data_IF_410948597389
#
_entry.id   IF_410948597389
#
_cell.length_a   1.000
_cell.length_b   1.000
_cell.length_c   1.000
_cell.angle_alpha   90.00
_cell.angle_beta   90.00
_cell.angle_gamma   90.00
#
_symmetry.space_group_name_H-M   'P 1'
#
loop_
_entity.id
_entity.type
_entity.pdbx_description
1 polymer ?
#
# COMPACT_ATOMS: atom_id res chain seq x y z
N UNK A 1 -9.46 16.74 -24.17
CA UNK A 1 -9.60 16.11 -22.94
C UNK A 1 -10.96 15.27 -22.16
N UNK A 2 -10.56 13.98 -22.07
CA UNK A 2 -11.48 12.77 -22.24
C UNK A 2 -12.78 13.14 -21.25
N UNK A 3 -14.10 12.75 -22.42
CA UNK A 3 -15.38 13.38 -21.26
C UNK A 3 -15.08 12.40 -19.49
N UNK A 4 -14.21 11.43 -19.48
CA UNK A 4 -14.24 10.39 -18.08
C UNK A 4 -13.30 11.49 -16.87
N UNK A 5 -12.47 12.19 -17.51
CA UNK A 5 -11.94 13.14 -16.70
C UNK A 5 -12.67 14.12 -16.58
N UNK A 6 -13.41 14.62 -17.31
CA UNK A 6 -14.61 15.72 -16.70
C UNK A 6 -15.44 15.23 -15.06
N UNK A 7 -15.95 13.80 -15.93
CA UNK A 7 -16.95 13.28 -15.32
C UNK A 7 -16.42 13.13 -13.52
N UNK A 8 -15.26 12.67 -13.49
CA UNK A 8 -14.53 12.25 -12.23
C UNK A 8 -14.16 13.73 -11.62
N UNK A 9 -13.85 14.82 -12.16
CA UNK A 9 -13.65 16.12 -11.69
C UNK A 9 -14.50 16.84 -11.19
N UNK A 10 -15.81 16.71 -11.78
CA UNK A 10 -17.06 17.33 -11.71
C UNK A 10 -17.99 16.51 -9.94
N UNK A 11 -17.05 14.84 -10.23
CA UNK A 11 -17.73 14.03 -8.69
C UNK A 11 -16.86 14.80 -7.68
N UNK A 12 -15.23 15.09 -8.39
CA UNK A 12 -14.60 15.55 -6.83
C UNK A 12 -14.78 16.60 -6.13
N UNK A 13 -15.30 17.53 -7.29
CA UNK A 13 -15.78 18.87 -6.80
C UNK A 13 -17.19 18.89 -6.12
N UNK A 14 -18.29 18.10 -6.38
CA UNK A 14 -18.97 17.95 -5.40
C UNK A 14 -19.09 17.40 -3.97
N UNK A 15 -18.01 16.74 -3.89
CA UNK A 15 -17.79 15.95 -2.56
C UNK A 15 -16.47 16.30 -1.96
N UNK A 16 -16.08 17.27 -2.38
CA UNK A 16 -15.19 18.41 -1.91
C UNK A 16 -15.29 18.41 -0.29
N UNK A 17 -14.25 18.42 0.71
CA UNK A 17 -13.91 18.12 2.08
C UNK A 17 -13.34 19.64 2.66
N UNK A 18 -13.72 20.73 3.32
CA UNK A 18 -13.20 21.86 3.49
C UNK A 18 -11.86 21.05 4.90
N UNK A 19 -11.15 21.96 4.94
CA UNK A 19 -9.92 21.58 6.10
C UNK A 19 -10.50 21.50 7.04
N UNK A 20 -10.11 20.34 7.86
CA UNK A 20 -10.60 20.13 9.61
C UNK A 20 -12.10 19.66 9.48
N UNK A 21 -12.36 19.18 8.38
CA UNK A 21 -13.93 18.69 8.43
C UNK A 21 -13.52 17.03 8.21
N UNK A 22 -14.64 16.34 8.39
CA UNK A 22 -14.36 14.42 7.83
C UNK A 22 -14.00 14.47 6.55
N UNK A 23 -13.38 13.13 6.03
CA UNK A 23 -13.30 12.89 4.71
C UNK A 23 -12.70 11.93 4.80
N UNK A 24 -13.03 10.71 3.72
CA UNK A 24 -12.74 9.42 3.26
C UNK A 24 -11.75 9.35 1.88
N UNK A 25 -11.44 10.16 1.30
CA UNK A 25 -9.82 10.56 0.23
C UNK A 25 -9.32 11.55 0.37
N UNK A 26 -8.32 11.69 -0.01
CA UNK A 26 -7.71 13.01 0.27
C UNK A 26 -6.07 12.48 -1.35
N UNK A 27 -6.12 13.31 -2.08
CA UNK A 27 -5.40 13.12 -3.14
C UNK A 27 -4.02 13.69 -2.65
N UNK A 28 -2.91 13.28 -3.26
CA UNK A 28 -1.39 13.63 -2.35
C UNK A 28 -0.81 13.93 -3.70
N UNK A 29 -1.71 14.48 -4.72
CA UNK A 29 -0.97 15.51 -5.87
C UNK A 29 -1.37 16.83 -5.25
N UNK A 30 -0.76 17.88 -6.17
CA UNK A 30 -0.75 19.07 -6.01
C UNK A 30 -1.39 19.95 -6.89
N UNK A 31 -2.56 20.69 -6.02
CA UNK A 31 -2.63 20.84 -4.88
C UNK A 31 -3.66 19.68 -4.60
N UNK A 32 -2.88 19.62 -2.71
CA UNK A 32 -3.72 18.43 -2.09
C UNK A 32 -5.42 18.38 -1.83
N UNK A 33 -6.47 17.79 -2.12
CA UNK A 33 -7.49 17.64 -2.55
C UNK A 33 -8.45 16.86 -1.51
N UNK A 34 -8.72 17.21 -0.12
CA UNK A 34 -9.94 15.83 0.44
C UNK A 34 -11.69 16.27 -0.05
N UNK A 35 -11.98 14.92 0.05
CA UNK A 35 -13.54 14.61 0.03
C UNK A 35 -13.77 13.48 0.64
N UNK A 36 -15.36 14.01 0.97
CA UNK A 36 -16.33 12.94 1.32
C UNK A 36 -17.22 12.41 1.14
N UNK A 37 -16.40 11.02 0.56
CA UNK A 37 -17.86 10.47 -0.19
C UNK A 37 -18.87 9.67 0.29
N UNK A 38 -20.33 9.88 0.36
CA UNK A 38 -21.19 9.24 1.00
C UNK A 38 -20.97 7.58 0.32
N UNK A 39 -21.36 6.39 1.42
CA UNK A 39 -21.41 5.25 1.05
C UNK A 39 -22.20 4.65 -0.07
N UNK A 40 -23.27 5.21 -0.39
CA UNK A 40 -23.78 4.95 -1.55
C UNK A 40 -23.27 5.57 -2.39
N UNK A 41 -22.48 6.45 -2.64
CA UNK A 41 -22.06 7.06 -3.61
C UNK A 41 -20.44 6.68 -4.29
N UNK A 42 -20.13 5.70 -3.32
CA UNK A 42 -18.68 5.11 -3.47
C UNK A 42 -18.50 4.01 -4.72
N UNK A 43 -19.35 3.51 -5.05
CA UNK A 43 -19.02 2.70 -6.53
C UNK A 43 -19.30 3.44 -7.61
N UNK A 44 -20.11 4.43 -7.30
CA UNK A 44 -19.73 5.66 -8.77
C UNK A 44 -18.76 6.30 -8.86
N UNK A 45 -18.45 6.63 -7.76
CA UNK A 45 -16.55 6.83 -7.49
C UNK A 45 -15.47 6.01 -7.97
N UNK A 46 -15.72 5.11 -7.54
CA UNK A 46 -14.73 3.81 -8.33
C UNK A 46 -14.66 3.53 -9.55
N UNK A 47 -15.76 3.73 -10.51
CA UNK A 47 -16.22 3.42 -11.46
C UNK A 47 -15.51 4.45 -12.33
N UNK A 48 -15.87 5.75 -11.81
CA UNK A 48 -15.44 6.92 -12.41
C UNK A 48 -13.77 7.24 -12.77
N UNK A 49 -13.51 6.81 -11.44
CA UNK A 49 -11.71 6.41 -11.14
C UNK A 49 -11.09 5.50 -11.65
N UNK A 50 -11.48 4.25 -12.00
CA UNK A 50 -11.03 3.25 -13.46
C UNK A 50 -11.37 3.74 -14.24
N UNK A 51 -12.31 4.28 -15.18
CA UNK A 51 -12.21 4.89 -16.36
C UNK A 51 -11.47 6.21 -16.50
N UNK A 52 -11.21 6.43 -15.64
CA UNK A 52 -10.01 7.82 -15.65
C UNK A 52 -8.56 7.25 -15.90
N UNK A 53 -8.27 5.83 -14.89
CA UNK A 53 -6.75 5.52 -15.11
C UNK A 53 -7.17 4.75 -16.68
N UNK A 54 -7.92 4.27 -16.91
CA UNK A 54 -8.05 3.46 -17.95
C UNK A 54 -7.76 4.11 -19.33
N UNK A 55 -7.93 5.14 -18.90
CA UNK A 55 -7.60 6.54 -19.97
C UNK A 55 -6.56 7.08 -19.98
N UNK A 56 -5.74 6.62 -19.05
CA UNK A 56 -4.52 6.87 -19.33
C UNK A 56 -4.04 8.36 -18.30
N UNK A 57 -5.16 8.73 -16.91
CA UNK A 57 -5.04 9.40 -16.40
C UNK A 57 -4.61 9.26 -14.95
N UNK A 58 -3.23 10.18 -15.05
CA UNK A 58 -2.63 9.76 -13.63
C UNK A 58 -3.38 9.94 -12.57
N UNK A 59 -4.09 9.12 -11.89
CA UNK A 59 -4.46 9.58 -10.45
C UNK A 59 -3.92 9.14 -9.10
N UNK A 60 -3.70 10.20 -7.90
CA UNK A 60 -3.16 9.55 -6.85
C UNK A 60 -3.60 9.95 -5.55
N UNK A 61 -5.15 9.33 -5.33
CA UNK A 61 -6.00 9.14 -4.04
C UNK A 61 -5.28 8.18 -3.43
N UNK A 62 -5.42 8.71 -1.94
CA UNK A 62 -5.71 7.42 -0.94
C UNK A 62 -6.81 7.49 -0.40
N UNK A 63 -6.96 6.54 0.35
CA UNK A 63 -8.22 6.35 1.43
C UNK A 63 -8.09 6.93 2.59
N UNK A 64 -8.84 7.16 3.52
CA UNK A 64 -8.55 7.84 4.60
C UNK A 64 -8.59 5.96 5.77
N UNK A 65 -7.45 5.36 6.50
CA UNK A 65 -8.07 4.39 6.96
C UNK A 65 -9.12 4.12 8.10
N UNK A 66 -9.93 3.38 8.07
CA UNK A 66 -11.22 3.23 8.66
C UNK A 66 -10.30 2.24 10.42
N UNK A 67 -10.63 2.26 11.51
CA UNK A 67 -10.08 1.72 13.17
C UNK A 67 -10.73 0.78 12.28
N UNK A 68 -11.47 -0.01 11.79
CA UNK A 68 -11.53 -1.42 11.71
C UNK A 68 -11.31 -1.67 10.02
N UNK A 69 -10.51 -2.06 9.98
CA UNK A 69 -10.37 -2.79 8.23
C UNK A 69 -9.54 -3.72 8.17
N UNK A 70 -9.15 -4.09 6.44
CA UNK A 70 -8.64 -5.40 6.39
C UNK A 70 -7.14 -5.01 6.41
N UNK A 71 -6.15 -6.16 6.89
CA UNK A 71 -4.97 -6.21 7.57
C UNK A 71 -4.08 -5.51 5.90
N UNK A 72 -3.40 -4.60 6.40
CA UNK A 72 -2.69 -3.49 4.91
C UNK A 72 -1.29 -3.57 5.56
N UNK A 73 -0.26 -4.04 4.49
CA UNK A 73 0.76 -3.72 4.25
C UNK A 73 1.63 -3.10 3.33
N UNK A 74 2.30 -1.96 3.54
CA UNK A 74 3.87 -0.99 2.72
C UNK A 74 5.09 -1.90 3.38
N UNK A 75 5.68 -2.19 2.44
CA UNK A 75 6.94 -2.83 2.62
C UNK A 75 7.84 -1.79 1.77
N UNK A 76 8.62 -0.88 2.15
CA UNK A 76 9.56 -0.21 1.68
C UNK A 76 10.85 -0.61 2.05
N UNK A 77 11.57 -1.11 0.91
CA UNK A 77 12.91 -1.60 0.50
C UNK A 77 13.75 -0.33 0.07
N UNK A 78 14.84 -0.30 0.38
CA UNK A 78 15.94 0.66 -0.28
C UNK A 78 16.97 -0.76 -0.13
N UNK A 79 17.72 -0.41 -1.23
CA UNK A 79 19.34 -1.40 -1.27
C UNK A 79 20.58 -0.41 -1.80
N UNK A 80 21.30 -0.60 -1.70
CA UNK A 80 22.71 -0.22 -1.72
C UNK A 80 22.64 0.09 -3.23
N UNK A 81 23.34 1.17 -4.01
CA UNK A 81 23.77 1.14 -5.28
C UNK A 81 25.06 1.19 -5.26
N UNK A 82 25.67 0.08 -6.28
CA UNK A 82 27.13 0.00 -6.10
C UNK A 82 27.49 0.54 -7.35
N UNK A 83 28.62 1.10 -6.93
CA UNK A 83 29.18 2.23 -7.93
C UNK A 83 29.46 2.33 -9.54
N UNK A 84 30.07 0.71 -9.75
CA UNK A 84 30.37 0.68 -10.75
C UNK A 84 29.12 -0.50 -11.51
N UNK A 85 28.35 -0.97 -11.26
CA UNK A 85 28.03 -1.71 -12.23
C UNK A 85 26.57 -1.82 -12.68
N UNK A 86 25.97 -0.36 -11.89
CA UNK A 86 24.49 -0.22 -12.21
C UNK A 86 24.30 0.62 -13.05
N UNK A 87 24.24 0.05 -14.67
CA UNK A 87 23.97 1.16 -16.04
C UNK A 87 22.24 0.78 -15.71
N UNK A 88 21.55 -0.02 -15.54
CA UNK A 88 20.21 -0.66 -15.18
C UNK A 88 20.12 -0.95 -13.56
N UNK A 89 18.66 -0.16 -13.00
CA UNK A 89 18.08 -0.34 -11.47
C UNK A 89 17.10 -0.94 -11.80
N UNK A 90 17.81 -2.40 -11.57
CA UNK A 90 17.10 -3.90 -11.31
C UNK A 90 16.59 -4.39 -9.72
N UNK A 91 15.35 -4.89 -9.58
CA UNK A 91 14.97 -5.19 -8.75
C UNK A 91 15.75 -6.24 -7.84
N UNK A 92 15.89 -6.42 -6.46
CA UNK A 92 16.74 -6.94 -5.67
C UNK A 92 16.35 -8.18 -4.96
N UNK A 93 14.71 -7.98 -5.01
CA UNK A 93 14.13 -9.44 -4.88
C UNK A 93 13.48 -10.03 -5.98
N UNK A 94 12.13 -11.60 -5.54
CA UNK A 94 12.07 -11.98 -6.34
C UNK A 94 11.54 -12.85 -6.11
N UNK A 95 10.06 -13.69 -6.35
CA UNK A 95 9.10 -14.25 -5.93
C UNK A 95 9.06 -14.83 -5.16
N UNK A 96 9.76 -16.06 -4.69
CA UNK A 96 10.50 -16.87 -3.97
C UNK A 96 10.54 -15.53 -2.42
N UNK A 97 10.91 -14.21 -2.47
CA UNK A 97 11.39 -13.25 -1.12
C UNK A 97 9.70 -13.08 -1.08
N UNK A 98 8.76 -12.84 -1.92
CA UNK A 98 7.58 -12.20 -1.58
C UNK A 98 6.98 -13.33 -1.00
N UNK A 99 6.53 -14.55 -1.47
CA UNK A 99 5.73 -15.78 -0.80
C UNK A 99 6.53 -16.12 0.76
N UNK A 100 8.00 -15.94 0.85
CA UNK A 100 8.24 -16.28 2.12
C UNK A 100 7.82 -15.08 3.36
N UNK A 101 7.33 -13.45 2.48
CA UNK A 101 7.01 -12.96 3.35
C UNK A 101 5.25 -12.84 3.43
N UNK A 102 4.63 -13.24 2.61
CA UNK A 102 2.90 -13.52 2.68
C UNK A 102 3.11 -15.07 3.43
N UNK A 103 4.11 -15.68 3.75
CA UNK A 103 3.21 -16.98 4.03
C UNK A 103 4.06 -16.80 5.86
N UNK A 104 4.88 -15.74 5.87
CA UNK A 104 5.18 -15.60 7.51
C UNK A 104 3.82 -14.88 7.68
N UNK A 105 3.35 -13.55 7.26
CA UNK A 105 1.90 -13.17 7.62
C UNK A 105 1.11 -13.74 8.08
N UNK A 106 0.63 -15.10 7.09
CA UNK A 106 -0.66 -15.82 7.32
C UNK A 106 0.06 -16.90 8.43
N UNK A 107 1.35 -17.50 8.74
CA UNK A 107 1.38 -18.10 9.99
C UNK A 107 1.38 -17.23 11.18
N UNK A 108 1.74 -15.86 11.45
CA UNK A 108 1.68 -15.18 12.73
C UNK A 108 0.27 -14.48 12.01
N UNK A 109 -0.62 -14.36 11.25
CA UNK A 109 -2.00 -13.88 11.68
C UNK A 109 -2.84 -15.35 12.38
N UNK A 110 -2.82 -16.48 11.55
CA UNK A 110 -3.14 -17.48 11.61
C UNK A 110 -2.98 -18.34 13.54
N UNK A 111 -1.88 -17.99 13.94
CA UNK A 111 -1.32 -18.26 15.46
C UNK A 111 -2.23 -17.67 16.64
N UNK A 112 -2.17 -16.13 16.13
CA UNK A 112 -3.49 -15.38 17.38
C UNK A 112 -4.61 -14.87 16.79
N UNK A 113 -4.81 -15.34 15.34
CA UNK A 113 -6.21 -14.90 15.37
C UNK A 113 -7.18 -16.18 14.50
N UNK A 114 -8.38 -16.53 15.20
CA UNK A 114 -8.67 -17.70 14.47
C UNK A 114 -9.91 -17.35 13.56
N UNK A 115 -9.50 -17.71 12.09
CA UNK A 115 -9.60 -17.04 10.83
C UNK A 115 -9.64 -18.31 9.65
N UNK A 116 -10.77 -18.03 9.51
CA UNK A 116 -11.37 -19.44 8.31
C UNK A 116 -10.58 -19.52 7.14
N UNK A 117 -9.94 -20.77 6.84
CA UNK A 117 -8.70 -21.34 5.91
C UNK A 117 -9.33 -20.41 4.82
N UNK A 118 -10.40 -20.41 4.45
CA UNK A 118 -11.08 -19.91 2.77
C UNK A 118 -11.07 -17.96 2.96
N UNK A 119 -10.24 -17.22 4.40
CA UNK A 119 -9.84 -15.98 4.29
C UNK A 119 -8.11 -15.70 4.31
N UNK A 120 -7.84 -16.49 3.96
CA UNK A 120 -6.61 -16.79 3.55
C UNK A 120 -5.95 -16.64 1.88
N UNK A 121 -6.60 -15.13 1.89
CA UNK A 121 -6.43 -14.46 0.52
C UNK A 121 -5.36 -13.58 0.82
N UNK A 122 -4.02 -13.40 0.12
CA UNK A 122 -3.57 -11.73 0.43
C UNK A 122 -3.29 -11.79 -1.30
N UNK A 123 -3.54 -9.79 -1.41
CA UNK A 123 -3.74 -9.29 -3.32
C UNK A 123 -1.99 -8.53 -2.88
N UNK A 124 -1.33 -9.12 -3.61
CA UNK A 124 0.21 -8.38 -3.98
C UNK A 124 0.35 -7.15 -4.57
N UNK A 125 0.77 -6.11 -4.56
CA UNK A 125 0.80 -5.32 -5.46
C UNK A 125 2.23 -4.75 -5.77
N UNK A 126 3.00 -5.34 -6.58
CA UNK A 126 4.44 -4.80 -6.94
C UNK A 126 4.40 -3.28 -7.37
N UNK A 127 5.65 -2.50 -7.12
CA UNK A 127 6.30 -1.52 -7.82
C UNK A 127 6.25 -1.89 -8.98
N UNK A 128 5.69 -1.25 -10.27
CA UNK A 128 6.41 -1.88 -11.55
C UNK A 128 7.75 -2.05 -11.88
N UNK A 129 8.39 -0.98 -11.36
CA UNK A 129 10.11 -0.62 -11.34
C UNK A 129 10.55 -0.02 -10.44
N UNK A 130 11.71 -0.71 -10.03
CA UNK A 130 12.52 0.31 -8.71
C UNK A 130 12.82 1.43 -9.23
N UNK A 131 13.13 2.73 -8.04
CA UNK A 131 13.21 4.03 -9.03
C UNK A 131 14.63 3.94 -8.18
N UNK A 132 15.41 5.03 -8.75
CA UNK A 132 16.52 5.77 -7.47
C UNK A 132 16.22 6.81 -6.91
N UNK A 133 16.48 6.63 -5.59
CA UNK A 133 16.63 7.56 -4.80
C UNK A 133 17.80 8.37 -3.80
N UNK A 134 18.13 9.65 -4.29
CA UNK A 134 19.43 9.65 -2.60
C UNK A 134 20.07 8.49 -3.29
N UNK A 135 20.81 8.25 -4.25
CA UNK A 135 21.89 6.72 -4.29
C UNK A 135 21.71 5.70 -3.94
N UNK A 136 20.12 5.51 -3.67
CA UNK A 136 19.69 4.10 -3.05
C UNK A 136 18.89 3.90 -4.40
N UNK A 137 18.43 1.90 -4.30
CA UNK A 137 17.61 2.08 -4.87
C UNK A 137 16.58 1.63 -4.11
N UNK A 138 15.01 2.85 -4.38
CA UNK A 138 14.08 2.15 -3.90
C UNK A 138 12.99 1.39 -4.52
N UNK A 139 12.48 -0.03 -3.75
CA UNK A 139 11.46 -0.91 -4.40
C UNK A 139 10.08 -0.77 -3.36
N UNK A 140 9.52 -1.35 -3.71
CA UNK A 140 8.01 -1.50 -2.57
C UNK A 140 7.07 -2.66 -3.10
N UNK A 141 6.39 -2.89 -2.00
CA UNK A 141 5.05 -4.45 -2.01
C UNK A 141 4.27 -3.72 -1.13
N UNK A 142 2.94 -3.56 -1.37
CA UNK A 142 1.91 -3.33 -1.26
C UNK A 142 1.26 -4.99 -0.97
N UNK A 143 0.56 -5.12 0.52
CA UNK A 143 -0.17 -6.26 0.06
C UNK A 143 -1.48 -6.11 1.14
N UNK A 144 -2.57 -6.54 0.84
CA UNK A 144 -3.71 -6.67 1.39
C UNK A 144 -4.09 -8.29 1.59
N UNK A 145 -4.71 -8.23 2.71
CA UNK A 145 -5.49 -9.31 3.35
C UNK A 145 -7.14 -8.93 3.46
N UNK A 146 -7.62 -8.90 2.44
CA UNK A 146 -8.99 -8.78 2.08
C UNK A 146 -9.84 -9.08 2.99
N UNK A 147 -10.25 -10.60 3.88
CA UNK A 147 -11.00 -10.74 4.34
C UNK A 147 -10.54 -11.43 5.85
N UNK A 148 -9.71 -10.55 5.74
CA UNK A 148 -8.79 -10.30 7.66
C UNK A 148 -9.41 -8.72 7.95
N UNK A 149 -10.31 -8.63 8.65
CA UNK A 149 -10.76 -7.14 9.31
C UNK A 149 -10.32 -7.42 10.34
N UNK A 150 -9.55 -6.06 11.05
CA UNK A 150 -9.40 -6.16 12.37
C UNK A 150 -9.14 -4.55 12.72
N UNK A 151 -9.14 -4.42 14.07
CA UNK A 151 -8.85 -3.14 14.05
C UNK A 151 -7.06 -2.82 14.11
N UNK A 152 -6.93 -1.51 14.29
CA UNK A 152 -5.63 -1.12 14.37
C UNK A 152 -4.76 -1.31 15.58
N UNK A 153 -5.26 -1.78 16.45
CA UNK A 153 -4.02 -2.07 17.70
C UNK A 153 -3.62 -3.57 17.03
N UNK A 154 -4.90 -4.58 16.44
CA UNK A 154 -4.09 -5.80 16.24
C UNK A 154 -3.02 -5.80 14.84
N UNK A 155 -3.68 -4.84 14.11
CA UNK A 155 -2.53 -4.80 13.12
C UNK A 155 -1.12 -4.21 13.68
N UNK A 156 -1.14 -3.01 14.29
CA UNK A 156 0.31 -2.70 14.99
C UNK A 156 0.79 -4.30 15.55
N UNK A 157 -0.04 -5.16 16.38
CA UNK A 157 0.67 -6.16 16.76
C UNK A 157 1.04 -7.19 16.25
N UNK A 158 0.23 -7.31 14.85
CA UNK A 158 0.70 -8.21 14.12
C UNK A 158 2.33 -7.66 13.31
N UNK A 159 2.15 -6.18 12.94
CA UNK A 159 3.79 -5.50 12.60
C UNK A 159 4.54 -6.35 13.40
N UNK A 160 4.36 -5.80 14.62
CA UNK A 160 5.13 -6.23 15.81
C UNK A 160 6.44 -7.48 16.00
N UNK A 161 4.98 -8.58 15.66
CA UNK A 161 5.44 -9.85 15.02
C UNK A 161 6.10 -10.08 14.50
N UNK A 162 5.87 -9.42 13.01
CA UNK A 162 6.69 -9.93 11.82
C UNK A 162 8.19 -9.10 12.42
N UNK A 163 8.18 -7.87 12.63
CA UNK A 163 9.36 -7.22 12.86
C UNK A 163 10.61 -8.20 14.04
N UNK A 164 9.65 -9.31 14.52
CA UNK A 164 10.42 -10.09 15.48
C UNK A 164 11.30 -11.59 14.89
N UNK A 165 10.51 -11.29 13.55
CA UNK A 165 11.02 -12.05 12.22
C UNK A 165 11.56 -11.55 10.86
N UNK A 166 12.15 -10.34 11.71
CA UNK A 166 12.78 -9.61 10.61
C UNK A 166 13.99 -9.97 9.68
N UNK A 167 14.94 -10.45 10.43
CA UNK A 167 16.34 -10.86 9.63
C UNK A 167 16.08 -12.25 8.87
N UNK A 168 15.05 -12.98 9.33
CA UNK A 168 14.73 -14.04 8.44
C UNK A 168 13.57 -14.02 7.33
N UNK A 169 12.86 -13.13 6.87
CA UNK A 169 12.20 -12.44 6.14
C UNK A 169 12.53 -11.59 5.47
N UNK A 170 13.73 -10.88 5.86
CA UNK A 170 14.33 -9.85 5.19
C UNK A 170 15.81 -9.98 4.65
N UNK A 171 15.71 -11.34 4.80
CA UNK A 171 16.93 -12.43 3.98
C UNK A 171 17.53 -11.64 2.48
N UNK A 172 17.36 -10.22 2.46
CA UNK A 172 17.30 -9.73 0.99
C UNK A 172 18.89 -9.34 0.52
N UNK A 173 19.70 -9.21 -0.16
CA UNK A 173 21.19 -8.81 -0.22
C UNK A 173 20.74 -7.39 -0.50
N UNK A 174 21.94 -6.59 0.12
CA UNK A 174 21.94 -5.48 -0.23
C UNK A 174 20.74 -4.60 -0.03
N UNK A 175 20.21 -5.04 1.31
CA UNK A 175 19.12 -4.54 1.63
C UNK A 175 20.00 -3.04 2.99
N UNK A 176 19.45 -1.75 3.14
CA UNK A 176 20.28 -0.68 3.66
C UNK A 176 19.25 -0.49 4.85
N UNK A 177 18.06 -0.92 4.54
CA UNK A 177 17.10 0.08 5.68
C UNK A 177 16.90 -0.96 6.87
N UNK A 178 16.52 -0.69 7.98
CA UNK A 178 16.25 -1.08 9.01
C UNK A 178 14.78 -1.75 8.89
N UNK A 179 14.44 -2.68 9.45
CA UNK A 179 13.20 -3.52 9.24
C UNK A 179 11.88 -2.27 9.47
N UNK A 180 12.17 -1.25 10.86
CA UNK A 180 10.93 -1.10 11.25
C UNK A 180 10.62 0.26 10.51
N UNK A 181 11.72 0.75 9.24
CA UNK A 181 11.64 1.63 8.00
C UNK A 181 10.99 0.77 6.68
N UNK A 182 11.28 -0.56 7.17
CA UNK A 182 10.65 -1.29 5.79
C UNK A 182 9.17 -2.23 6.10
N UNK A 183 8.60 -2.05 7.19
CA UNK A 183 7.72 -2.63 7.34
C UNK A 183 6.89 -0.91 7.70
N UNK A 184 6.80 -0.29 6.69
CA UNK A 184 5.96 0.69 7.05
C UNK A 184 4.56 0.81 8.01
N UNK A 185 4.88 1.54 8.82
CA UNK A 185 3.64 1.66 10.41
C UNK A 185 2.55 2.45 9.77
N UNK A 186 2.68 3.60 8.59
CA UNK A 186 2.09 4.85 8.25
C UNK A 186 0.43 4.42 7.46
N UNK A 187 0.48 3.15 6.95
CA UNK A 187 -0.19 2.42 6.55
C UNK A 187 -1.70 1.94 7.64
N UNK A 188 -0.81 1.69 8.94
CA UNK A 188 -2.41 1.29 9.58
C UNK A 188 -3.11 2.33 9.98
N UNK A 189 -2.40 3.64 10.38
CA UNK A 189 -3.15 5.22 10.93
C UNK A 189 -4.01 6.12 10.30
#
# INVERSE_FOLDING_TARGET
MSVAKNDLQAFINKYKSEKGKAFTNTSIANPRISVNIPTECYDTFLNLYALAITGGISLYFTEKPLDISPIRVDLDFRFSKDSHEDKYITRKYNDAHVHKIVDTYFKIINYYLDIDEKSNIAYVMEKPNPTEFRNKIKDGIHIIFPHIIVNNNIQYFIRTKILEKAQEIFDITDICAIPDDIVDKAIIS
#
